data_IF_996522632627
#
_entry.id   IF_996522632627
#
_cell.length_a   1.000
_cell.length_b   1.000
_cell.length_c   1.000
_cell.angle_alpha   90.00
_cell.angle_beta   90.00
_cell.angle_gamma   90.00
#
_symmetry.space_group_name_H-M   'P 1'
#
loop_
_entity.id
_entity.type
_entity.pdbx_description
1 polymer ?
#
# COMPACT_ATOMS: atom_id res chain seq x y z
N UNK A 1 -16.67 -2.21 15.64
CA UNK A 1 -16.25 -1.91 14.41
C UNK A 1 -15.37 -3.37 14.29
N UNK A 2 -15.90 -3.82 13.50
CA UNK A 2 -14.71 -5.26 12.85
C UNK A 2 -14.29 -4.63 11.44
N UNK A 3 -12.72 -4.48 11.89
CA UNK A 3 -12.02 -4.50 10.98
C UNK A 3 -11.88 -5.21 9.82
N UNK A 4 -13.31 -4.73 8.73
CA UNK A 4 -13.06 -5.96 7.43
C UNK A 4 -11.83 -5.57 6.99
N UNK A 5 -11.18 -6.69 6.26
CA UNK A 5 -9.73 -6.49 5.68
C UNK A 5 -10.29 -6.23 4.12
N UNK A 6 -10.12 -4.46 3.98
CA UNK A 6 -10.89 -4.69 2.84
C UNK A 6 -9.25 -5.05 1.77
N UNK A 7 -10.17 -6.03 1.22
CA UNK A 7 -9.44 -6.63 0.00
C UNK A 7 -9.78 -5.81 -1.40
N UNK A 8 -8.77 -5.15 -2.43
CA UNK A 8 -9.25 -4.84 -3.55
C UNK A 8 -8.38 -5.27 -5.06
N UNK A 9 -8.78 -6.17 -5.62
CA UNK A 9 -7.94 -6.71 -6.53
C UNK A 9 -7.61 -5.64 -7.55
N UNK A 10 -6.12 -5.42 -7.72
CA UNK A 10 -5.39 -4.35 -8.96
C UNK A 10 -4.78 -5.42 -9.55
N UNK A 11 -4.28 -4.46 -10.43
CA UNK A 11 -3.38 -5.42 -12.27
C UNK A 11 -2.54 -4.52 -11.58
N UNK A 12 -1.12 -5.68 -11.68
CA UNK A 12 0.15 -5.03 -12.04
C UNK A 12 0.28 -4.35 -13.05
N UNK A 13 0.91 -3.05 -13.70
CA UNK A 13 1.42 -2.58 -15.06
C UNK A 13 2.32 -3.30 -15.73
N UNK A 14 3.10 -2.93 -16.77
CA UNK A 14 4.02 -3.94 -17.40
C UNK A 14 5.17 -3.00 -16.44
N UNK A 15 5.40 -2.06 -16.41
CA UNK A 15 6.43 -1.77 -15.63
C UNK A 15 6.74 -2.28 -13.79
N UNK A 16 5.64 -3.46 -13.70
CA UNK A 16 5.95 -3.59 -12.36
C UNK A 16 5.57 -3.12 -11.03
N UNK A 17 4.86 -2.08 -11.62
CA UNK A 17 4.43 -1.54 -10.84
C UNK A 17 2.38 -2.19 -9.88
N UNK A 18 2.32 -1.22 -9.02
CA UNK A 18 0.78 -1.07 -8.76
C UNK A 18 0.60 -0.04 -8.44
N UNK A 19 -0.75 0.57 -8.78
CA UNK A 19 -1.48 1.93 -7.71
C UNK A 19 -2.24 1.99 -6.40
N UNK A 20 -1.76 1.90 -6.09
CA UNK A 20 -2.15 2.12 -4.13
C UNK A 20 -3.79 2.98 -4.44
N UNK A 21 -4.47 1.97 -3.95
CA UNK A 21 -6.26 2.46 -3.92
C UNK A 21 -6.43 3.65 -3.63
N UNK A 22 -6.92 4.68 -4.09
CA UNK A 22 -6.69 6.33 -3.23
C UNK A 22 -7.50 5.85 -1.92
N UNK A 23 -8.51 4.94 -1.62
CA UNK A 23 -9.38 4.96 -0.19
C UNK A 23 -7.98 4.64 0.87
N UNK A 24 -6.71 3.95 0.62
CA UNK A 24 -6.10 3.26 1.06
C UNK A 24 -4.83 4.66 1.16
N UNK A 25 -4.37 5.28 0.36
CA UNK A 25 -3.88 6.37 0.10
C UNK A 25 -4.28 7.52 1.68
N UNK A 26 -5.46 7.39 1.18
CA UNK A 26 -6.45 8.57 2.45
C UNK A 26 -6.09 8.07 3.50
N UNK A 27 -6.33 6.61 3.97
CA UNK A 27 -6.22 6.27 5.24
C UNK A 27 -5.07 5.96 5.87
N UNK A 28 -4.25 6.28 5.13
CA UNK A 28 -2.58 5.84 5.49
C UNK A 28 -2.39 7.36 5.43
N UNK A 29 -2.93 8.64 4.98
CA UNK A 29 -2.45 9.75 5.01
C UNK A 29 -1.21 10.26 3.77
N UNK A 30 -1.14 9.17 2.68
CA UNK A 30 0.45 9.26 1.91
C UNK A 30 -0.05 9.85 0.65
N UNK A 31 1.06 11.14 0.34
CA UNK A 31 1.19 11.93 -0.50
C UNK A 31 2.15 12.00 -1.74
N UNK A 32 2.19 12.22 -2.71
CA UNK A 32 3.13 12.34 -3.63
C UNK A 32 4.44 12.99 -3.56
N UNK A 33 5.31 11.69 -3.27
CA UNK A 33 6.80 11.93 -2.65
C UNK A 33 6.93 11.60 -1.16
N UNK A 34 5.54 10.51 -0.54
CA UNK A 34 5.98 10.04 0.25
C UNK A 34 6.81 8.62 0.14
N UNK A 35 7.52 8.45 1.51
CA UNK A 35 8.35 6.98 1.20
C UNK A 35 7.47 6.22 1.86
N UNK A 36 7.54 4.82 1.39
CA UNK A 36 6.58 3.69 2.33
C UNK A 36 7.85 2.44 1.79
N UNK A 37 7.48 1.84 3.41
CA UNK A 37 8.40 0.71 3.41
C UNK A 37 7.76 -0.38 2.78
N UNK A 38 7.96 -1.22 2.17
CA UNK A 38 7.56 -2.94 1.51
C UNK A 38 8.61 -3.79 2.12
N UNK A 39 7.45 -4.87 3.04
CA UNK A 39 8.12 -5.63 3.12
C UNK A 39 7.45 -7.50 2.95
N UNK A 40 8.39 -7.87 2.33
CA UNK A 40 7.77 -9.64 2.34
C UNK A 40 7.74 -10.40 3.01
N UNK A 41 6.27 -11.29 3.19
CA UNK A 41 6.36 -11.86 4.59
C UNK A 41 5.29 -13.12 4.16
N UNK A 42 6.49 -14.40 3.81
CA UNK A 42 5.83 -15.52 3.31
C UNK A 42 4.95 -15.21 1.53
N UNK A 43 4.07 -15.24 1.56
CA UNK A 43 3.23 -15.17 0.21
C UNK A 43 2.63 -13.58 0.13
N UNK A 44 2.68 -12.93 1.07
CA UNK A 44 2.35 -11.65 1.35
C UNK A 44 3.23 -10.24 1.35
N UNK A 45 2.71 -8.90 1.02
CA UNK A 45 3.45 -7.89 0.68
C UNK A 45 2.78 -6.88 1.55
N UNK A 46 3.92 -6.15 2.47
CA UNK A 46 3.03 -5.17 3.23
C UNK A 46 3.53 -3.86 3.03
N UNK A 47 2.69 -2.81 2.60
CA UNK A 47 3.06 -1.83 2.28
C UNK A 47 3.03 -1.09 3.90
N UNK A 48 4.37 -0.57 4.28
CA UNK A 48 3.95 0.46 5.66
C UNK A 48 4.62 2.11 5.36
N UNK A 49 3.78 3.27 5.99
CA UNK A 49 4.00 4.21 5.79
C UNK A 49 5.68 4.41 6.61
N UNK A 50 6.66 5.53 5.43
CA UNK A 50 7.76 5.36 6.31
C UNK A 50 7.74 6.41 7.05
N UNK A 51 8.58 7.03 8.08
CA UNK A 51 9.14 8.18 8.64
C UNK A 51 10.49 8.14 8.65
N UNK A 52 11.03 9.26 7.53
CA UNK A 52 12.53 9.23 7.42
C UNK A 52 13.22 10.46 8.29
N UNK A 53 13.63 10.40 8.94
CA UNK A 53 14.08 11.43 10.06
C UNK A 53 15.61 12.21 9.41
#
# INVERSE_FOLDING_TARGET
MSSENQEILVKITPAGTISIPKQFRKYMDLQKGDYVKVVLEQDSMIVKKARIS
#
